data_IF_592027977057
#
_entry.id   IF_592027977057
#
_cell.length_a   1.000
_cell.length_b   1.000
_cell.length_c   1.000
_cell.angle_alpha   90.00
_cell.angle_beta   90.00
_cell.angle_gamma   90.00
#
_symmetry.space_group_name_H-M   'P 1'
#
loop_
_entity.id
_entity.type
_entity.pdbx_description
1 polymer ?
#
# COMPACT_ATOMS: atom_id res chain seq x y z
N UNK A 1 -4.69 15.19 6.84
CA UNK A 1 -4.09 13.98 7.49
C UNK A 1 -5.22 13.20 8.03
N UNK A 2 -5.84 13.72 9.26
CA UNK A 2 -6.96 12.87 9.66
C UNK A 2 -7.47 11.73 9.24
N UNK A 3 -8.08 12.15 7.59
CA UNK A 3 -8.36 11.74 6.85
C UNK A 3 -7.53 10.08 5.90
N UNK A 4 -6.60 9.96 5.93
CA UNK A 4 -6.10 9.49 5.02
C UNK A 4 -5.12 8.30 6.03
N UNK A 5 -5.52 8.27 7.33
CA UNK A 5 -5.36 7.25 8.53
C UNK A 5 -6.58 6.58 9.13
N UNK A 6 -7.75 7.34 8.51
CA UNK A 6 -8.78 6.97 9.25
C UNK A 6 -9.10 5.60 7.92
N UNK A 7 -8.47 6.44 6.53
CA UNK A 7 -8.84 5.06 5.38
C UNK A 7 -8.08 4.25 5.41
N UNK A 8 -7.12 3.70 6.14
CA UNK A 8 -6.61 3.00 5.88
C UNK A 8 -6.80 1.70 7.41
N UNK A 9 -7.15 2.32 8.33
CA UNK A 9 -7.63 1.25 9.31
C UNK A 9 -7.88 -0.07 9.34
N UNK A 10 -8.98 -0.40 8.28
CA UNK A 10 -9.45 -1.48 7.97
C UNK A 10 -8.54 -1.66 7.00
N UNK A 11 -7.69 -1.59 6.42
CA UNK A 11 -6.71 -2.49 5.52
C UNK A 11 -6.74 -3.44 5.58
N UNK A 12 -6.31 -4.12 6.36
CA UNK A 12 -6.07 -5.64 6.41
C UNK A 12 -7.23 -6.78 6.28
N UNK A 13 -8.22 -6.07 6.33
CA UNK A 13 -9.71 -6.32 6.12
C UNK A 13 -10.41 -5.85 4.21
N UNK A 14 -10.07 -4.86 4.02
CA UNK A 14 -10.58 -4.34 2.95
C UNK A 14 -9.68 -4.99 1.81
N UNK A 15 -8.38 -4.87 1.87
CA UNK A 15 -7.65 -5.43 0.95
C UNK A 15 -7.86 -6.42 0.41
N UNK A 16 -8.88 -7.19 0.58
CA UNK A 16 -9.16 -8.64 0.42
C UNK A 16 -10.46 -8.38 -1.15
N UNK A 17 -10.82 -7.53 -0.63
CA UNK A 17 -12.00 -7.10 -1.32
C UNK A 17 -12.03 -6.38 -2.33
N UNK A 18 -10.70 -5.26 -1.92
CA UNK A 18 -10.25 -4.08 -3.46
C UNK A 18 -8.77 -4.31 -3.64
N UNK A 19 -7.81 -5.20 -3.39
CA UNK A 19 -6.62 -5.49 -3.53
C UNK A 19 -5.85 -4.05 -4.15
N UNK A 20 -6.03 -3.96 -5.68
CA UNK A 20 -5.06 -2.84 -6.17
C UNK A 20 -5.42 -1.72 -5.48
N UNK A 21 -7.07 -0.75 -4.74
CA UNK A 21 -6.99 0.15 -4.50
C UNK A 21 -6.09 0.41 -3.72
N UNK A 22 -6.85 -0.55 -1.95
CA UNK A 22 -6.05 -0.77 -0.82
C UNK A 22 -4.81 -0.66 -1.06
N UNK A 23 -3.91 -1.79 -1.62
CA UNK A 23 -2.45 -1.62 -1.61
C UNK A 23 -1.72 -0.31 -2.19
N UNK A 24 -2.49 0.55 -3.53
CA UNK A 24 -2.11 1.73 -3.73
C UNK A 24 -1.62 2.53 -3.06
N UNK A 25 -3.06 2.83 -2.31
CA UNK A 25 -3.47 3.82 -0.96
C UNK A 25 -2.53 3.90 -0.34
N UNK A 26 -1.82 2.60 0.56
CA UNK A 26 -1.15 2.55 1.18
C UNK A 26 0.06 2.84 1.12
N UNK A 27 0.44 2.44 -0.27
CA UNK A 27 2.02 3.12 -1.14
C UNK A 27 1.93 4.53 -0.83
N UNK A 28 1.17 5.03 -0.99
CA UNK A 28 1.33 7.02 -1.49
C UNK A 28 0.66 7.17 0.03
N UNK A 29 0.33 6.36 0.86
CA UNK A 29 0.39 6.73 2.20
C UNK A 29 1.81 6.60 3.19
N UNK A 30 2.49 5.60 2.91
CA UNK A 30 3.99 5.66 3.28
C UNK A 30 4.39 6.15 2.67
N UNK A 31 4.72 6.69 1.32
CA UNK A 31 5.21 7.32 0.70
C UNK A 31 5.67 8.44 0.91
N UNK A 32 4.47 9.65 1.25
CA UNK A 32 4.20 10.67 1.80
C UNK A 32 4.27 11.27 3.19
N UNK A 33 4.17 10.06 3.76
CA UNK A 33 5.07 9.89 5.49
C UNK A 33 6.58 9.83 5.49
N UNK A 34 7.36 9.37 4.45
CA UNK A 34 8.86 9.53 4.54
C UNK A 34 9.13 10.36 3.64
N UNK A 35 8.39 10.69 2.51
CA UNK A 35 9.59 11.40 1.90
C UNK A 35 8.44 12.81 1.67
N UNK A 36 7.23 13.22 2.31
CA UNK A 36 6.77 14.49 2.44
C UNK A 36 5.74 14.87 0.92
N UNK A 37 5.87 13.71 0.08
CA UNK A 37 5.07 14.33 -1.16
C UNK A 37 3.75 13.62 -1.52
N UNK A 38 2.59 14.12 -1.88
CA UNK A 38 1.93 13.52 -2.56
C UNK A 38 2.10 12.96 -3.82
N UNK A 39 1.68 11.60 -4.28
CA UNK A 39 1.72 10.84 -4.73
C UNK A 39 0.01 10.80 -5.69
N UNK A 40 0.51 10.19 -6.78
CA UNK A 40 -0.57 9.15 -7.43
C UNK A 40 -0.59 7.72 -6.89
N UNK A 41 -1.57 7.14 -7.23
CA UNK A 41 -1.59 5.72 -7.14
C UNK A 41 -0.20 4.88 -7.82
N UNK A 42 0.32 5.24 -9.41
CA UNK A 42 0.70 5.12 -9.42
C UNK A 42 2.61 5.47 -9.42
N UNK A 43 2.59 6.05 -9.28
CA UNK A 43 4.11 7.25 -8.74
C UNK A 43 3.97 6.54 -6.68
N UNK A 44 3.10 5.97 -6.17
CA UNK A 44 2.94 5.64 -4.85
C UNK A 44 3.34 3.83 -5.09
N UNK A 45 2.98 2.93 -6.04
CA UNK A 45 2.75 1.58 -6.48
C UNK A 45 4.37 1.51 -7.03
N UNK A 46 4.85 2.86 -7.80
CA UNK A 46 6.36 2.49 -8.06
C UNK A 46 7.24 2.29 -7.57
N UNK A 47 7.28 3.81 -6.59
CA UNK A 47 8.27 3.88 -5.23
C UNK A 47 8.11 2.69 -4.34
N UNK A 48 6.93 2.19 -4.25
CA UNK A 48 6.73 0.71 -3.60
C UNK A 48 7.75 -0.38 -3.85
N UNK A 49 7.64 -0.45 -5.02
CA UNK A 49 8.22 -1.59 -5.48
C UNK A 49 9.88 -1.47 -5.77
N UNK A 50 10.45 0.04 -5.14
CA UNK A 50 11.44 0.49 -4.89
C UNK A 50 12.20 0.60 -3.11
N UNK A 51 10.95 0.42 -2.37
CA UNK A 51 11.45 0.87 -0.97
C UNK A 51 10.79 -0.20 -0.38
N UNK A 52 10.04 -0.66 -0.61
CA UNK A 52 9.41 -2.36 -0.34
C UNK A 52 10.12 -3.12 0.25
N UNK A 53 10.10 -4.56 1.52
CA UNK A 53 10.12 -5.89 0.82
C UNK A 53 9.99 -6.36 -0.29
N UNK A 54 10.96 -7.07 -1.27
CA UNK A 54 11.21 -7.77 -2.20
C UNK A 54 9.93 -8.49 -2.16
N UNK A 55 9.37 -9.25 -1.02
CA UNK A 55 8.24 -9.88 -0.99
C UNK A 55 6.70 -9.63 -1.37
N UNK A 56 6.89 -8.57 -1.34
CA UNK A 56 5.90 -7.46 -1.61
C UNK A 56 5.66 -7.17 -3.33
N UNK A 57 6.71 -6.82 -3.95
CA UNK A 57 6.38 -6.66 -5.20
C UNK A 57 5.75 -7.41 -6.03
N UNK A 58 5.42 -8.73 -6.20
CA UNK A 58 4.54 -9.15 -6.99
C UNK A 58 3.07 -8.71 -6.78
N UNK A 59 2.71 -8.55 -5.53
CA UNK A 59 0.97 -7.61 -5.21
C UNK A 59 1.50 -6.36 -5.76
N UNK A 60 2.11 -5.17 -5.38
CA UNK A 60 2.20 -4.29 -5.97
C UNK A 60 2.31 -4.15 -7.29
N UNK A 61 3.27 -5.07 -8.27
CA UNK A 61 3.44 -5.07 -9.57
C UNK A 61 1.66 -5.38 -10.47
N UNK A 62 1.31 -6.25 -9.47
CA UNK A 62 0.28 -6.56 -9.86
C UNK A 62 -1.16 -5.79 -9.84
N UNK A 63 -1.31 -5.06 -8.50
CA UNK A 63 -1.64 -3.90 -8.39
C UNK A 63 -1.66 -2.42 -9.68
N UNK A 64 -0.16 -2.65 -10.08
CA UNK A 64 0.15 -1.00 -10.92
C UNK A 64 -0.49 -1.57 -12.31
N UNK A 65 -0.45 -3.36 -12.15
CA UNK A 65 -0.95 -4.07 -13.59
C UNK A 65 -1.88 -3.48 -13.84
N UNK A 66 -3.02 -3.79 -12.77
CA UNK A 66 -4.94 -4.06 -13.34
C UNK A 66 -4.57 -2.05 -13.48
N UNK A 67 -4.36 -1.34 -12.06
CA UNK A 67 -4.95 0.09 -12.07
C UNK A 67 -3.82 0.37 -13.77
N UNK A 68 -3.50 0.00 -14.44
CA UNK A 68 -3.00 0.51 -16.27
C UNK A 68 -3.79 0.02 -17.22
N UNK A 69 -4.59 -0.79 -16.55
CA UNK A 69 -5.64 -1.69 -17.63
C UNK A 69 -4.77 -2.77 -18.64
N UNK A 70 -4.07 -3.17 -17.57
CA UNK A 70 -2.76 -4.15 -17.90
C UNK A 70 -3.71 -5.63 -17.39
N UNK A 71 -4.05 -6.56 -18.71
CA UNK A 71 -4.63 -8.03 -18.20
C UNK A 71 -3.11 -8.81 -17.25
N UNK A 72 -3.78 -8.68 -15.96
CA UNK A 72 -2.51 -9.69 -15.22
C UNK A 72 -3.23 -10.91 -14.96
N UNK A 73 -3.02 -11.76 -14.85
CA UNK A 73 -3.84 -13.09 -14.24
C UNK A 73 -3.23 -14.04 -13.06
N UNK A 74 -2.99 -12.88 -12.46
CA UNK A 74 -1.90 -13.64 -11.36
C UNK A 74 -2.75 -13.29 -10.21
N UNK A 75 -3.35 -14.74 -9.82
CA UNK A 75 -4.00 -14.56 -8.69
C UNK A 75 -3.11 -14.42 -7.22
N UNK A 76 -4.00 -13.48 -6.22
CA UNK A 76 -3.10 -12.80 -5.26
C UNK A 76 -3.78 -13.72 -3.99
N UNK A 77 -2.79 -14.48 -3.28
CA UNK A 77 -3.51 -15.00 -2.39
C UNK A 77 -3.61 -14.30 -1.03
N UNK A 78 -4.71 -14.80 -0.56
CA UNK A 78 -5.85 -13.77 0.46
C UNK A 78 -4.75 -13.66 2.05
N UNK A 79 -3.89 -14.39 2.10
CA UNK A 79 -3.26 -14.65 2.92
C UNK A 79 -1.86 -13.41 3.25
N UNK A 80 -1.07 -13.44 1.99
CA UNK A 80 -0.30 -12.39 1.20
C UNK A 80 -0.91 -10.94 1.26
N UNK A 81 -1.81 -10.69 0.77
CA UNK A 81 -3.02 -9.42 0.74
C UNK A 81 -2.70 -9.08 2.39
N UNK A 82 -3.08 -9.87 3.10
CA UNK A 82 -3.72 -9.35 4.84
C UNK A 82 -1.80 -9.33 5.40
N UNK A 83 -0.82 -9.76 5.08
CA UNK A 83 0.62 -9.43 5.65
C UNK A 83 1.00 -8.26 5.27
N UNK A 84 0.46 -7.81 3.88
CA UNK A 84 1.01 -7.09 3.10
C UNK A 84 0.48 -5.62 3.93
N UNK A 85 -0.80 -5.87 3.44
CA UNK A 85 -1.44 -4.61 4.42
C UNK A 85 -1.00 -4.47 5.81
N UNK A 86 -0.55 -5.63 7.13
CA UNK A 86 -0.56 -5.41 8.17
C UNK A 86 1.08 -4.52 8.27
N UNK A 87 1.39 -4.94 7.87
CA UNK A 87 3.04 -4.91 7.03
C UNK A 87 3.44 -3.00 6.84
N UNK A 88 2.29 -2.96 6.07
CA UNK A 88 1.96 -1.30 5.92
C UNK A 88 1.80 -0.61 6.65
N UNK A 89 0.67 -0.92 7.47
CA UNK A 89 -0.24 -0.41 9.14
C UNK A 89 1.18 -0.26 9.88
N UNK A 90 1.64 -0.97 9.99
CA UNK A 90 3.26 -1.15 11.15
C UNK A 90 3.65 -0.28 10.44
N UNK A 91 4.34 -0.32 9.56
CA UNK A 91 5.59 1.27 9.12
C UNK A 91 4.83 2.67 9.12
N UNK A 92 3.52 2.64 9.15
CA UNK A 92 2.68 4.28 8.95
C UNK A 92 2.95 4.14 10.67
N UNK A 93 1.75 3.51 10.94
CA UNK A 93 1.91 3.38 12.65
C UNK A 93 3.15 3.82 13.59
N UNK A 94 4.26 3.40 12.94
CA UNK A 94 5.31 3.37 13.86
C UNK A 94 6.12 5.16 13.40
N UNK A 95 5.87 5.49 11.90
CA UNK A 95 6.39 7.08 11.49
C UNK A 95 5.11 8.16 12.27
N UNK A 96 4.06 7.49 12.27
CA UNK A 96 3.16 8.78 13.36
C UNK A 96 2.96 8.47 14.65
N UNK A 97 3.97 7.82 15.14
CA UNK A 97 4.53 8.04 17.02
C UNK A 97 5.33 8.63 16.80
N UNK A 98 6.38 8.36 16.28
CA UNK A 98 7.63 9.33 15.98
C UNK A 98 7.47 10.90 15.53
N UNK A 99 6.16 11.37 15.24
CA UNK A 99 5.84 12.29 14.50
C UNK A 99 5.17 13.81 15.19
N UNK A 100 4.73 12.68 17.40
CA UNK A 100 4.23 13.10 18.10
C UNK A 100 4.76 13.29 18.97
N UNK A 101 6.08 12.87 19.31
CA UNK A 101 6.88 12.90 20.31
C UNK A 101 7.68 14.07 19.76
#
# INVERSE_FOLDING_TARGET
MKSILYDVQHASTDIIETPMYISLNLCRVLFYLREGAVSSKKEGGDWGMQALPSEYRPIIQHCLNEYSGSEDSTALNREKLTDFADYMLSEINKINRIAMD
#
